data_IF_860503820813
#
_entry.id   IF_860503820813
#
_cell.length_a   1.000
_cell.length_b   1.000
_cell.length_c   1.000
_cell.angle_alpha   90.00
_cell.angle_beta   90.00
_cell.angle_gamma   90.00
#
_symmetry.space_group_name_H-M   'P 1'
#
loop_
_entity.id
_entity.type
_entity.pdbx_description
1 polymer ?
#
# COMPACT_ATOMS: atom_id res chain seq x y z
N UNK A 1 19.01 -4.88 4.80
CA UNK A 1 18.85 -3.92 5.70
C UNK A 1 19.82 -3.64 6.90
N UNK A 2 20.72 -4.12 7.01
CA UNK A 2 21.62 -4.26 8.38
C UNK A 2 22.41 -3.07 7.97
N UNK A 3 22.90 -2.51 7.08
CA UNK A 3 23.68 -1.09 6.75
C UNK A 3 23.57 0.18 7.10
N UNK A 4 21.25 0.21 6.17
CA UNK A 4 20.62 1.54 6.62
C UNK A 4 20.74 1.79 8.53
N UNK A 5 20.29 0.59 8.90
CA UNK A 5 20.14 0.85 10.65
C UNK A 5 21.55 1.27 11.62
N UNK A 6 22.40 1.60 10.91
CA UNK A 6 23.63 2.10 11.32
C UNK A 6 23.84 3.30 11.05
N UNK A 7 23.17 4.12 9.66
CA UNK A 7 22.94 5.47 9.62
C UNK A 7 21.84 6.25 10.54
N UNK A 8 21.26 5.56 11.40
CA UNK A 8 19.26 6.01 11.85
C UNK A 8 20.29 7.31 12.96
N UNK A 9 21.30 6.43 13.85
CA UNK A 9 21.58 7.28 14.94
C UNK A 9 22.41 8.10 14.06
N UNK A 10 23.43 8.30 13.32
CA UNK A 10 23.90 9.74 12.36
C UNK A 10 23.01 10.83 12.05
N UNK A 11 22.10 10.10 11.52
CA UNK A 11 20.70 11.05 10.86
C UNK A 11 20.29 11.53 12.11
N UNK A 12 19.90 11.29 13.08
CA UNK A 12 18.99 11.53 14.10
C UNK A 12 19.90 12.93 15.06
N UNK A 13 21.21 12.52 14.84
CA UNK A 13 22.09 13.70 15.69
C UNK A 13 22.24 14.46 14.57
N UNK A 14 22.48 14.66 12.67
CA UNK A 14 22.34 15.38 12.20
C UNK A 14 21.44 16.58 11.98
N UNK A 15 20.12 15.85 12.98
CA UNK A 15 18.85 16.46 12.43
C UNK A 15 18.86 17.71 13.58
N UNK A 16 19.00 16.62 15.21
CA UNK A 16 18.89 17.63 16.07
C UNK A 16 20.09 18.69 16.20
N UNK A 17 21.18 18.68 15.52
CA UNK A 17 22.27 20.00 15.96
C UNK A 17 21.68 20.67 14.25
N UNK A 18 20.88 20.49 13.24
CA UNK A 18 20.28 21.28 12.28
C UNK A 18 19.19 22.32 13.39
N UNK A 19 18.30 21.37 14.25
CA UNK A 19 17.30 21.99 15.12
C UNK A 19 17.67 23.19 15.78
N UNK A 20 18.71 22.95 16.31
CA UNK A 20 19.15 23.75 17.23
C UNK A 20 20.19 24.99 16.94
N UNK A 21 20.60 24.69 15.36
CA UNK A 21 20.98 25.66 14.59
C UNK A 21 20.09 26.64 14.07
N UNK A 22 18.94 26.42 13.70
CA UNK A 22 18.13 27.17 13.23
C UNK A 22 17.33 27.66 14.56
N UNK A 23 16.74 27.23 15.37
CA UNK A 23 16.80 27.58 16.72
C UNK A 23 17.61 28.84 16.94
N UNK A 24 18.32 28.55 17.23
CA UNK A 24 19.45 30.09 17.55
C UNK A 24 19.22 31.14 16.48
N UNK A 25 19.33 30.65 15.49
CA UNK A 25 19.03 31.51 14.18
C UNK A 25 18.06 32.60 14.38
N UNK A 26 16.63 31.91 14.71
CA UNK A 26 15.10 32.22 14.67
C UNK A 26 15.44 33.33 16.66
N UNK A 27 15.95 32.73 17.37
CA UNK A 27 15.94 32.90 19.05
C UNK A 27 16.94 34.11 18.53
N UNK A 28 17.74 34.45 17.83
CA UNK A 28 18.26 35.66 17.10
C UNK A 28 17.55 37.16 16.66
N UNK A 29 16.68 36.21 15.83
CA UNK A 29 16.01 37.37 14.76
C UNK A 29 14.70 37.94 15.56
N UNK A 30 14.05 37.06 16.75
CA UNK A 30 13.04 37.23 16.91
C UNK A 30 13.16 37.51 19.07
N UNK A 31 14.00 37.11 19.50
CA UNK A 31 14.29 36.29 20.73
C UNK A 31 13.79 35.25 20.95
N UNK A 32 14.73 34.92 21.96
CA UNK A 32 14.43 33.37 22.84
C UNK A 32 13.15 32.72 23.07
N UNK A 33 12.67 33.99 24.01
CA UNK A 33 11.22 33.45 24.37
C UNK A 33 10.07 33.04 23.37
N UNK A 34 9.99 33.92 21.99
CA UNK A 34 9.16 34.13 21.25
C UNK A 34 9.81 32.62 20.53
N UNK A 35 11.06 32.44 19.94
CA UNK A 35 11.45 31.21 19.57
C UNK A 35 10.76 30.10 20.19
N UNK A 36 11.37 30.42 21.99
CA UNK A 36 10.54 28.61 22.25
C UNK A 36 8.94 28.24 22.20
N UNK A 37 8.35 29.47 22.29
CA UNK A 37 6.60 29.64 22.33
C UNK A 37 6.30 29.21 20.70
N UNK A 38 6.90 29.64 19.53
CA UNK A 38 7.02 29.30 18.50
C UNK A 38 7.18 27.45 18.52
N UNK A 39 8.06 27.20 18.96
CA UNK A 39 8.46 25.31 18.82
C UNK A 39 7.22 25.07 19.57
N UNK A 40 7.25 25.59 20.98
CA UNK A 40 6.05 24.65 21.98
C UNK A 40 5.14 24.94 20.88
N UNK A 41 4.35 25.88 20.49
CA UNK A 41 2.94 25.70 19.76
C UNK A 41 2.89 24.81 18.43
N UNK A 42 3.89 25.19 18.03
CA UNK A 42 4.28 23.71 16.82
C UNK A 42 3.57 22.35 17.19
N UNK A 43 4.59 22.14 18.24
CA UNK A 43 4.92 20.91 18.98
C UNK A 43 3.56 20.88 19.12
N UNK A 44 2.57 21.62 20.30
CA UNK A 44 1.24 20.63 20.80
C UNK A 44 0.65 20.83 19.43
N UNK A 45 0.10 21.54 18.38
CA UNK A 45 -0.45 21.65 17.23
C UNK A 45 0.00 19.96 16.67
N UNK A 46 1.09 19.49 16.46
CA UNK A 46 1.54 18.19 16.20
C UNK A 46 0.93 17.13 17.17
N UNK A 47 1.28 17.21 18.21
CA UNK A 47 0.62 16.00 19.13
C UNK A 47 -0.87 16.26 19.12
N UNK A 48 -1.91 17.54 18.91
CA UNK A 48 -2.99 17.14 18.57
C UNK A 48 -3.15 16.82 17.74
N UNK A 49 -2.72 16.60 16.34
CA UNK A 49 -2.83 15.96 15.35
C UNK A 49 -2.07 14.97 14.85
N UNK A 50 -1.54 14.60 15.51
CA UNK A 50 -0.89 12.74 16.33
C UNK A 50 -2.09 12.30 16.98
N UNK A 51 -2.79 12.42 17.64
CA UNK A 51 -3.81 11.86 18.66
C UNK A 51 -5.01 11.87 17.76
N UNK A 52 -5.39 12.71 16.70
CA UNK A 52 -6.29 12.13 15.98
C UNK A 52 -6.41 11.85 14.32
N UNK A 53 -4.98 11.35 14.10
CA UNK A 53 -4.32 11.03 12.87
C UNK A 53 -4.06 9.56 13.34
N UNK A 54 -3.47 9.38 14.64
CA UNK A 54 -3.70 8.10 15.67
C UNK A 54 -5.17 7.44 15.81
N UNK A 55 -6.15 7.73 15.41
CA UNK A 55 -6.95 7.07 16.12
C UNK A 55 -7.71 7.02 14.73
N UNK A 56 -7.68 7.98 13.79
CA UNK A 56 -8.05 6.97 12.01
C UNK A 56 -7.33 6.32 11.69
N UNK A 57 -5.75 5.97 12.10
CA UNK A 57 -4.89 5.07 11.48
C UNK A 57 -5.21 3.52 12.25
N UNK A 58 -5.87 4.16 13.51
CA UNK A 58 -6.12 2.70 14.53
C UNK A 58 -7.55 2.17 14.28
N UNK A 59 -8.49 2.97 13.54
CA UNK A 59 -10.10 2.50 13.04
C UNK A 59 -9.46 1.53 11.60
N UNK A 60 -8.82 2.30 10.88
CA UNK A 60 -8.40 1.95 9.12
C UNK A 60 -7.85 0.34 9.53
N UNK A 61 -6.71 0.67 10.77
CA UNK A 61 -6.12 -0.79 11.12
C UNK A 61 -7.07 -1.85 11.28
N UNK A 62 -7.79 -1.86 12.27
CA UNK A 62 -8.77 -2.43 12.75
C UNK A 62 -9.96 -2.60 11.69
N UNK A 63 -10.48 -2.18 10.89
CA UNK A 63 -11.15 -2.44 9.70
C UNK A 63 -10.46 -3.02 8.53
N UNK A 64 -9.74 -3.03 8.29
CA UNK A 64 -8.77 -3.61 7.79
C UNK A 64 -8.55 -5.33 7.61
N UNK A 65 -7.94 -5.43 9.58
CA UNK A 65 -7.86 -6.24 9.95
C UNK A 65 -9.26 -7.74 9.95
N UNK A 66 -10.18 -6.54 10.38
CA UNK A 66 -11.76 -7.14 10.24
C UNK A 66 -11.82 -7.98 9.23
N UNK A 67 -11.99 -7.10 8.02
CA UNK A 67 -12.38 -7.24 6.65
C UNK A 67 -11.96 -8.33 5.92
N UNK A 68 -10.21 -8.81 6.37
CA UNK A 68 -9.40 -9.64 5.60
C UNK A 68 -9.29 -9.04 4.38
N UNK A 69 -9.62 -7.57 4.18
CA UNK A 69 -9.12 -6.84 3.05
C UNK A 69 -7.32 -6.34 3.33
N UNK A 70 -6.70 -6.38 2.17
CA UNK A 70 -5.32 -5.71 2.42
C UNK A 70 -5.79 -4.25 2.24
N UNK A 71 -4.60 -3.64 3.35
CA UNK A 71 -4.84 -2.42 3.77
C UNK A 71 -4.85 -1.07 2.27
N UNK A 72 -5.49 -1.07 1.56
CA UNK A 72 -5.94 -0.04 0.98
C UNK A 72 -5.25 1.14 0.89
N UNK A 73 -5.33 2.17 0.17
CA UNK A 73 -4.57 3.65 -0.19
C UNK A 73 -4.96 4.54 1.12
N UNK A 74 -6.00 4.52 1.64
CA UNK A 74 -6.92 5.18 2.83
C UNK A 74 -5.85 4.66 4.33
N UNK A 75 -5.73 3.48 4.55
CA UNK A 75 -4.77 3.25 5.68
C UNK A 75 -2.97 3.76 5.42
N UNK A 76 -2.80 3.86 3.59
CA UNK A 76 -1.37 4.63 3.85
C UNK A 76 -1.83 5.89 3.72
N UNK A 77 -2.53 6.67 3.64
CA UNK A 77 -3.19 7.79 3.80
C UNK A 77 -3.12 8.71 5.40
N UNK A 78 -3.56 7.58 5.69
CA UNK A 78 -3.31 7.40 7.28
C UNK A 78 -1.81 7.40 8.16
N UNK A 79 -0.91 6.25 7.45
CA UNK A 79 0.40 6.30 7.78
C UNK A 79 1.13 7.72 7.75
N UNK A 80 0.87 8.15 6.64
CA UNK A 80 1.76 8.90 6.18
C UNK A 80 1.17 10.33 7.11
N UNK A 81 -0.40 10.30 7.36
CA UNK A 81 -0.74 11.54 7.75
C UNK A 81 0.13 11.58 9.72
N UNK A 82 0.00 10.02 9.90
CA UNK A 82 0.39 10.18 11.08
C UNK A 82 1.77 10.23 11.33
N UNK A 83 3.18 9.97 10.62
CA UNK A 83 4.25 10.08 10.33
C UNK A 83 4.37 11.62 10.27
N UNK A 84 3.76 12.27 9.30
CA UNK A 84 4.27 14.28 9.56
C UNK A 84 3.55 14.27 10.90
N UNK A 85 2.59 13.89 11.18
CA UNK A 85 1.53 14.68 12.82
C UNK A 85 2.67 14.33 13.84
N UNK A 86 3.62 13.52 13.82
CA UNK A 86 4.74 12.37 14.81
C UNK A 86 6.54 13.77 14.55
N UNK A 87 6.07 13.98 13.19
CA UNK A 87 7.76 14.67 12.99
C UNK A 87 7.19 15.84 13.21
N UNK A 88 5.68 16.90 13.53
CA UNK A 88 5.36 17.81 14.03
C UNK A 88 5.22 18.26 15.42
N UNK A 89 5.17 16.61 16.28
CA UNK A 89 4.99 16.64 17.40
C UNK A 89 6.45 16.81 18.19
N UNK A 90 7.24 16.39 17.30
CA UNK A 90 8.93 16.40 17.69
C UNK A 90 9.34 18.25 18.10
N UNK A 91 9.70 18.69 18.94
CA UNK A 91 9.78 19.48 18.90
C UNK A 91 11.45 20.06 18.62
N UNK A 92 11.09 21.08 17.63
CA UNK A 92 12.03 21.20 16.12
C UNK A 92 11.43 22.35 15.25
N UNK A 93 12.34 23.04 14.74
CA UNK A 93 11.61 24.36 13.75
C UNK A 93 11.58 23.31 12.68
N UNK A 94 12.90 22.57 11.92
CA UNK A 94 12.87 21.58 10.46
C UNK A 94 11.90 20.68 10.57
N UNK A 95 12.27 19.80 11.27
CA UNK A 95 11.24 18.74 11.50
C UNK A 95 9.63 19.17 12.02
N UNK A 96 9.44 20.16 12.72
CA UNK A 96 8.25 21.25 12.00
C UNK A 96 7.82 21.38 11.23
N UNK A 97 8.32 22.28 10.31
CA UNK A 97 8.66 22.30 8.61
C UNK A 97 7.83 21.35 7.74
N UNK A 98 9.17 20.34 8.46
CA UNK A 98 8.86 18.79 7.27
C UNK A 98 7.45 18.04 7.86
N UNK A 99 6.97 18.23 8.64
CA UNK A 99 6.34 17.69 9.29
C UNK A 99 4.55 18.01 8.90
N UNK A 100 4.33 19.77 8.67
CA UNK A 100 4.06 20.47 8.37
C UNK A 100 3.50 20.59 6.86
N UNK A 101 4.59 20.12 5.82
CA UNK A 101 4.78 20.10 4.71
C UNK A 101 3.80 18.69 4.24
N UNK A 102 4.61 17.49 5.10
CA UNK A 102 4.10 16.50 4.69
C UNK A 102 2.30 16.05 5.34
N UNK A 103 2.36 16.68 6.11
CA UNK A 103 0.83 16.97 6.15
C UNK A 103 -0.23 17.37 5.05
N UNK A 104 0.42 18.16 3.99
CA UNK A 104 -0.44 19.09 3.11
C UNK A 104 -0.47 18.01 1.62
N UNK A 105 -1.73 17.73 1.56
CA UNK A 105 -2.67 16.94 0.52
C UNK A 105 -1.87 17.57 -0.61
N UNK A 106 -1.42 17.65 -1.21
CA UNK A 106 -0.42 17.28 -2.72
C UNK A 106 0.42 16.38 -2.20
N UNK A 107 1.66 16.68 -1.02
CA UNK A 107 2.81 15.82 -0.70
C UNK A 107 2.26 14.79 -0.01
N UNK A 108 1.24 14.65 0.28
CA UNK A 108 0.67 13.38 0.84
C UNK A 108 0.27 12.38 -0.58
N UNK A 109 -0.14 12.68 -1.65
CA UNK A 109 -0.30 12.03 -3.01
C UNK A 109 1.18 11.85 -3.51
N UNK A 110 2.07 12.55 -3.47
CA UNK A 110 3.51 12.10 -3.78
C UNK A 110 3.89 11.26 -3.04
N UNK A 111 3.92 11.46 -1.80
CA UNK A 111 4.25 10.34 -0.87
C UNK A 111 3.85 8.85 -0.95
N UNK A 112 2.49 8.83 -1.09
CA UNK A 112 1.86 7.64 -1.43
C UNK A 112 2.29 6.96 -2.88
N UNK A 113 2.29 8.04 -4.04
CA UNK A 113 3.02 6.84 -5.04
C UNK A 113 3.93 6.20 -4.55
N UNK A 114 5.40 7.64 -4.01
CA UNK A 114 6.37 6.76 -3.59
C UNK A 114 6.53 5.36 -3.13
N UNK A 115 5.71 5.02 -1.69
CA UNK A 115 5.68 4.21 -0.89
C UNK A 115 4.92 2.94 -1.60
N UNK A 116 3.81 3.13 -2.99
CA UNK A 116 3.86 2.03 -3.39
C UNK A 116 4.63 1.54 -4.42
N UNK A 117 5.44 2.04 -5.36
CA UNK A 117 6.66 1.98 -6.16
C UNK A 117 7.43 1.22 -5.00
N UNK A 118 8.18 1.78 -3.93
CA UNK A 118 8.59 0.92 -2.60
C UNK A 118 8.16 -0.31 -2.60
N UNK A 119 7.01 -0.29 -2.53
CA UNK A 119 6.09 -1.74 -2.06
C UNK A 119 6.71 -2.49 -2.83
N UNK A 120 5.94 -2.08 -3.97
CA UNK A 120 6.27 -3.27 -5.61
C UNK A 120 7.44 -3.75 -5.68
N UNK A 121 8.22 -2.85 -5.55
CA UNK A 121 9.75 -3.17 -5.85
C UNK A 121 10.76 -3.97 -4.65
N UNK A 122 9.38 -4.33 -3.54
CA UNK A 122 10.08 -4.71 -2.14
C UNK A 122 9.50 -6.33 -1.91
N UNK A 123 8.25 -6.19 -2.59
CA UNK A 123 7.53 -7.33 -2.27
C UNK A 123 7.95 -8.76 -3.33
N UNK A 124 9.42 -9.08 -3.28
CA UNK A 124 9.05 -11.01 -3.91
C UNK A 124 8.07 -11.62 -3.58
N UNK A 125 7.50 -11.89 -4.31
CA UNK A 125 6.25 -13.17 -5.26
C UNK A 125 6.06 -13.61 -3.46
N UNK A 126 6.70 -14.06 -2.84
CA UNK A 126 6.36 -14.78 -1.52
C UNK A 126 6.38 -13.99 -0.45
N UNK A 127 5.99 -12.89 -0.31
CA UNK A 127 5.18 -12.09 0.67
C UNK A 127 4.28 -11.40 0.17
N UNK A 128 3.60 -11.39 -0.82
CA UNK A 128 2.82 -10.55 -1.93
C UNK A 128 1.36 -11.27 -1.14
N UNK A 129 1.10 -12.65 -1.23
CA UNK A 129 0.35 -13.84 -1.01
C UNK A 129 -0.46 -13.32 0.12
N UNK A 130 0.39 -13.46 1.66
CA UNK A 130 -0.22 -13.30 2.65
C UNK A 130 -0.57 -12.05 3.37
N UNK A 131 0.20 -10.91 2.13
CA UNK A 131 -0.22 -9.11 2.89
C UNK A 131 -1.38 -8.37 2.05
N UNK A 132 -1.22 -8.85 0.59
CA UNK A 132 -2.27 -8.51 -0.24
C UNK A 132 -3.18 -9.23 -0.73
N UNK A 133 -3.75 -10.57 -0.46
CA UNK A 133 -4.52 -11.12 -0.54
C UNK A 133 -4.16 -11.98 -2.19
N UNK A 134 -5.14 -13.30 -2.20
CA UNK A 134 -4.82 -13.49 -3.46
C UNK A 134 -5.28 -12.71 -4.23
N UNK A 135 -4.56 -12.42 -5.64
CA UNK A 135 -4.79 -11.33 -6.99
C UNK A 135 -6.03 -12.36 -7.63
N UNK A 136 -7.12 -12.00 -7.52
CA UNK A 136 -8.23 -12.23 -8.02
C UNK A 136 -7.83 -12.48 -9.61
N UNK A 137 -7.38 -13.15 -10.34
CA UNK A 137 -7.49 -13.01 -11.84
C UNK A 137 -8.90 -13.40 -12.24
N UNK A 138 -9.18 -12.51 -12.89
CA UNK A 138 -10.57 -12.30 -14.17
C UNK A 138 -10.21 -13.72 -15.30
N UNK A 139 -10.37 -14.77 -15.17
CA UNK A 139 -10.23 -16.01 -16.56
C UNK A 139 -11.38 -15.09 -17.33
N UNK A 140 -10.39 -14.29 -18.67
CA UNK A 140 -12.06 -14.33 -19.52
C UNK A 140 -11.96 -15.84 -20.04
N UNK A 141 -12.67 -17.03 -19.60
CA UNK A 141 -12.64 -18.05 -20.40
C UNK A 141 -13.53 -17.38 -21.52
N UNK A 142 -12.41 -17.66 -22.97
CA UNK A 142 -12.42 -17.23 -24.17
C UNK A 142 -13.97 -18.33 -24.61
N UNK A 143 -14.91 -18.14 -25.28
CA UNK A 143 -16.15 -19.24 -26.02
C UNK A 143 -14.92 -20.23 -26.53
N UNK A 144 -15.87 -21.45 -26.16
CA UNK A 144 -14.90 -22.75 -27.05
C UNK A 144 -14.76 -22.30 -28.42
N UNK A 145 -13.78 -21.76 -29.22
CA UNK A 145 -13.87 -21.78 -30.47
C UNK A 145 -14.30 -23.39 -30.83
N UNK A 146 -15.29 -23.49 -31.65
CA UNK A 146 -15.73 -24.73 -32.46
C UNK A 146 -14.86 -24.92 -33.60
N UNK A 147 -13.78 -26.07 -33.87
CA UNK A 147 -12.75 -25.68 -34.70
C UNK A 147 -13.45 -26.08 -36.32
N UNK A 148 -13.24 -24.52 -36.89
CA UNK A 148 -13.99 -24.14 -37.97
C UNK A 148 -13.25 -24.90 -39.01
N UNK A 149 -14.31 -26.32 -39.57
CA UNK A 149 -13.75 -27.63 -40.07
C UNK A 149 -14.59 -28.62 -40.19
N UNK A 150 -15.78 -28.65 -40.15
CA UNK A 150 -17.05 -29.78 -40.34
C UNK A 150 -17.91 -29.02 -41.12
N UNK A 151 -17.88 -28.91 -42.48
CA UNK A 151 -18.88 -28.86 -43.09
C UNK A 151 -19.70 -29.90 -43.80
N UNK A 152 -20.79 -30.20 -43.26
CA UNK A 152 -22.00 -31.03 -44.15
C UNK A 152 -21.64 -32.54 -43.75
N UNK A 153 -22.31 -33.03 -43.08
CA UNK A 153 -23.06 -34.31 -42.87
C UNK A 153 -24.73 -34.10 -43.00
N UNK A 154 -25.32 -34.88 -43.74
CA UNK A 154 -26.62 -34.85 -43.49
C UNK A 154 -26.84 -35.93 -42.19
N UNK A 155 -28.14 -35.28 -41.66
CA UNK A 155 -28.44 -35.49 -40.31
C UNK A 155 -28.78 -37.22 -40.17
N UNK A 156 -28.22 -38.29 -39.47
CA UNK A 156 -28.61 -39.66 -39.28
C UNK A 156 -29.99 -39.24 -38.01
N UNK A 157 -31.31 -40.15 -39.31
CA UNK A 157 -32.74 -40.03 -38.50
C UNK A 157 -32.50 -40.99 -37.57
N UNK A 158 -33.86 -40.55 -36.49
CA UNK A 158 -33.81 -41.07 -35.31
C UNK A 158 -34.17 -42.97 -35.52
N UNK A 159 -33.23 -43.74 -35.15
CA UNK A 159 -34.18 -44.70 -34.70
C UNK A 159 -33.65 -45.61 -33.03
N UNK A 160 -34.45 -46.36 -32.84
CA UNK A 160 -34.47 -46.63 -31.62
C UNK A 160 -33.73 -46.64 -30.98
N UNK A 161 -34.04 -45.95 -29.44
CA UNK A 161 -33.35 -45.48 -28.01
C UNK A 161 -33.67 -47.28 -27.32
N UNK A 162 -32.09 -47.84 -27.46
CA UNK A 162 -32.06 -48.76 -26.44
C UNK A 162 -31.21 -48.49 -24.81
N UNK A 163 -31.60 -49.06 -23.76
CA UNK A 163 -31.17 -48.51 -22.73
C UNK A 163 -29.64 -49.47 -22.37
N UNK A 164 -28.24 -48.47 -22.31
CA UNK A 164 -27.11 -49.35 -22.53
C UNK A 164 -26.17 -48.85 -21.44
N UNK A 165 -25.86 -49.36 -20.24
CA UNK A 165 -24.73 -49.41 -19.16
C UNK A 165 -24.05 -48.30 -19.25
N UNK A 166 -23.60 -47.53 -17.74
CA UNK A 166 -22.51 -47.17 -17.40
C UNK A 166 -21.07 -46.95 -17.84
N UNK A 167 -20.92 -45.78 -18.14
CA UNK A 167 -20.08 -44.93 -19.16
C UNK A 167 -19.05 -45.19 -17.80
N UNK A 168 -17.98 -45.26 -17.63
CA UNK A 168 -17.08 -45.07 -16.57
C UNK A 168 -16.47 -43.53 -16.33
N UNK A 169 -16.03 -43.04 -15.29
CA UNK A 169 -15.90 -41.68 -14.89
C UNK A 169 -14.29 -41.66 -15.68
N UNK A 170 -14.30 -40.82 -16.75
CA UNK A 170 -12.98 -40.04 -17.20
C UNK A 170 -12.55 -39.54 -15.79
N UNK A 171 -11.49 -40.02 -15.69
CA UNK A 171 -9.70 -39.03 -14.67
C UNK A 171 -9.35 -38.43 -15.54
N UNK A 172 -9.20 -37.15 -15.32
CA UNK A 172 -8.92 -35.39 -16.10
C UNK A 172 -6.77 -35.79 -15.87
N UNK A 173 -5.72 -36.18 -16.47
CA UNK A 173 -4.57 -36.48 -16.03
C UNK A 173 -4.11 -35.05 -15.87
N UNK A 174 -4.68 -34.39 -15.50
CA UNK A 174 -3.64 -32.93 -14.96
C UNK A 174 -2.68 -32.21 -15.93
N UNK A 175 -3.44 -32.37 -16.84
CA UNK A 175 -2.66 -31.61 -18.04
C UNK A 175 -2.83 -29.93 -17.58
N UNK A 176 -1.38 -29.31 -17.79
CA UNK A 176 -0.89 -28.13 -17.81
C UNK A 176 -1.43 -26.81 -18.34
N UNK A 177 -2.46 -26.43 -18.13
CA UNK A 177 -3.13 -25.25 -18.77
C UNK A 177 -1.80 -24.09 -18.72
N UNK A 178 -1.67 -24.05 -20.18
CA UNK A 178 -0.98 -22.46 -20.93
C UNK A 178 -1.82 -21.36 -20.82
N UNK A 179 -1.08 -20.83 -19.67
CA UNK A 179 -2.19 -18.87 -19.45
C UNK A 179 -1.14 -17.81 -19.71
N UNK A 180 -1.52 -16.57 -20.28
CA UNK A 180 -0.45 -15.73 -21.23
C UNK A 180 -0.91 -14.63 -19.76
N UNK A 181 0.30 -14.01 -19.14
CA UNK A 181 0.13 -13.23 -17.49
C UNK A 181 0.08 -11.95 -18.65
N UNK A 182 -1.22 -11.24 -18.72
CA UNK A 182 -1.31 -10.13 -19.26
C UNK A 182 -0.98 -8.83 -17.83
N UNK A 183 -0.21 -8.05 -18.10
CA UNK A 183 0.26 -7.03 -17.55
C UNK A 183 -1.13 -5.94 -17.35
N UNK A 184 -1.49 -5.11 -16.47
CA UNK A 184 -2.98 -4.07 -16.31
C UNK A 184 -1.94 -2.79 -16.72
N UNK A 185 -2.33 -1.88 -18.22
CA UNK A 185 -2.20 -0.72 -18.00
C UNK A 185 -2.62 0.91 -17.22
#
# INVERSE_FOLDING_TARGET
MRRTVKFVPLALLLSLTAELAVFVVVGRAIGFGAATLLVFAASLLGLVLLRREGIRAWRGFRDAAQSGRPPGGQVTDGLIGLLGALLLATPGLVSGVVGLVLLLPPVRRIARGGIQRSAERRVSSMAAGDLFGPRRVHVYRGAPQQPAGEQSAPAPQPAPQQPSAAAPPVVDDGRAIEGEIVEPR
#
